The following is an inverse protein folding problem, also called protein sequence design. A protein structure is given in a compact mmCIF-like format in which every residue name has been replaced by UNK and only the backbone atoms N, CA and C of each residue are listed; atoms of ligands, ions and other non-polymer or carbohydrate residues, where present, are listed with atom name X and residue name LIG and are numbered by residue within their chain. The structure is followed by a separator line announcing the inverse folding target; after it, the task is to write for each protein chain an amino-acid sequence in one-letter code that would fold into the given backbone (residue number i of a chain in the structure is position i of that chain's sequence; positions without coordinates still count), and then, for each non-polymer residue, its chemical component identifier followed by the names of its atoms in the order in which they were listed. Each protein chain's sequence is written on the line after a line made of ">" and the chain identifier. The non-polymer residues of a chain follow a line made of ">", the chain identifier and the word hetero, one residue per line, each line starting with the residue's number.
data_IF_659891161954
#
_entry.id   IF_659891161954
#
_cell.length_a   1.000
_cell.length_b   1.000
_cell.length_c   1.000
_cell.angle_alpha   90.00
_cell.angle_beta   90.00
_cell.angle_gamma   90.00
#
_symmetry.space_group_name_H-M   'P 1'
#
loop_
_entity.id
_entity.type
_entity.pdbx_description
1 polymer ?
#
# COMPACT_ATOMS: atom_id res chain seq x y z
N UNK A 1 4.80 -14.21 1.89
CA UNK A 1 4.62 -13.21 3.18
C UNK A 1 6.31 -12.76 3.63
N UNK A 2 6.57 -11.43 4.38
CA UNK A 2 8.16 -10.92 4.51
C UNK A 2 7.84 -10.13 5.89
N UNK A 3 8.58 -10.29 6.80
CA UNK A 3 8.56 -10.74 8.07
C UNK A 3 9.71 -10.48 8.99
N UNK A 4 10.13 -9.41 9.74
CA UNK A 4 10.75 -9.34 10.62
C UNK A 4 12.64 -9.11 9.81
N UNK A 5 12.55 -8.80 8.75
CA UNK A 5 13.60 -8.65 7.83
C UNK A 5 14.78 -7.74 8.52
N UNK A 6 15.45 -7.44 9.00
CA UNK A 6 16.75 -6.68 9.36
C UNK A 6 17.63 -6.29 8.15
N UNK A 7 17.48 -7.03 6.98
CA UNK A 7 18.72 -6.13 5.89
C UNK A 7 17.53 -6.81 4.71
N UNK A 8 16.60 -5.98 4.52
CA UNK A 8 16.19 -6.74 2.76
C UNK A 8 16.78 -5.28 2.48
N UNK A 9 17.43 -5.95 1.55
CA UNK A 9 18.09 -5.11 0.40
C UNK A 9 16.97 -5.23 -1.14
N UNK A 10 15.53 -4.47 0.06
CA UNK A 10 14.75 -4.53 -1.37
C UNK A 10 14.77 -3.33 -2.23
N UNK A 11 16.24 -2.16 -2.07
CA UNK A 11 16.10 -1.12 -2.81
C UNK A 11 17.23 -1.27 -3.45
N UNK A 12 17.69 -2.06 -4.06
CA UNK A 12 19.28 -2.53 -4.44
C UNK A 12 19.46 -3.36 -5.56
N UNK A 13 18.62 -3.08 -6.69
CA UNK A 13 18.37 -4.44 -7.86
C UNK A 13 17.95 -2.91 -8.88
N UNK A 14 19.32 -2.98 -9.75
CA UNK A 14 18.55 -2.39 -11.48
C UNK A 14 18.03 -3.66 -11.72
N UNK A 15 16.91 -3.92 -11.79
CA UNK A 15 16.30 -4.82 -11.76
C UNK A 15 15.24 -4.65 -13.21
N UNK A 16 15.62 -5.60 -14.39
CA UNK A 16 15.04 -4.75 -15.69
C UNK A 16 13.28 -5.64 -15.24
N UNK A 17 12.75 -4.56 -15.73
CA UNK A 17 10.75 -4.65 -15.78
C UNK A 17 10.44 -6.19 -16.54
N UNK A 18 11.12 -7.09 -17.01
CA UNK A 18 10.87 -8.23 -17.98
C UNK A 18 11.07 -9.47 -16.73
N UNK A 19 11.07 -9.09 -15.37
CA UNK A 19 11.71 -10.91 -14.07
C UNK A 19 10.00 -10.52 -13.94
N UNK A 20 8.75 -11.45 -14.50
CA UNK A 20 7.50 -11.72 -14.09
C UNK A 20 7.65 -12.71 -13.01
N UNK A 21 6.64 -11.94 -12.24
CA UNK A 21 6.59 -12.94 -10.74
C UNK A 21 4.83 -13.01 -10.98
N UNK A 22 4.34 -14.38 -10.40
CA UNK A 22 3.15 -14.90 -10.13
C UNK A 22 3.11 -15.08 -8.62
N UNK A 23 3.33 -13.82 -8.05
CA UNK A 23 2.62 -13.50 -6.55
C UNK A 23 1.10 -13.35 -6.59
N UNK A 24 0.05 -13.86 -5.88
CA UNK A 24 -1.00 -13.31 -5.91
C UNK A 24 -1.78 -12.63 -4.18
N UNK A 25 -0.66 -12.62 -3.37
CA UNK A 25 -0.62 -12.20 -1.85
C UNK A 25 0.64 -11.45 -1.30
N UNK A 26 1.20 -10.56 -1.05
CA UNK A 26 1.91 -9.84 -0.41
C UNK A 26 1.95 -9.50 0.66
N UNK A 27 2.88 -9.23 1.71
CA UNK A 27 2.47 -9.24 3.42
C UNK A 27 3.94 -8.49 3.46
N UNK A 28 4.10 -7.44 3.75
CA UNK A 28 5.01 -6.31 4.24
C UNK A 28 4.54 -6.20 5.77
N UNK A 29 5.39 -7.07 6.38
CA UNK A 29 5.16 -6.72 8.44
C UNK A 29 6.91 -6.32 9.08
N UNK A 30 6.29 -5.48 9.99
CA UNK A 30 7.45 -4.95 10.70
C UNK A 30 8.73 -4.83 10.24
N UNK A 31 8.71 -3.66 9.05
CA UNK A 31 10.06 -3.49 8.72
C UNK A 31 10.46 -2.11 8.31
N UNK A 32 11.49 -1.88 9.71
CA UNK A 32 11.83 -0.38 9.95
C UNK A 32 12.36 0.11 8.31
N UNK A 33 13.05 -0.61 7.50
CA UNK A 33 14.08 -0.22 6.80
C UNK A 33 12.84 0.27 5.13
N UNK A 34 11.79 -0.22 5.60
CA UNK A 34 10.82 -0.25 4.52
C UNK A 34 10.31 1.30 3.82
N UNK A 35 10.93 2.19 3.05
CA UNK A 35 10.74 3.53 3.09
C UNK A 35 10.11 3.38 1.94
N UNK A 36 9.53 3.11 0.89
CA UNK A 36 9.14 3.01 -0.31
C UNK A 36 8.73 1.11 -0.91
N UNK A 37 7.97 1.15 -1.23
CA UNK A 37 7.31 0.00 -1.72
C UNK A 37 8.41 -0.58 -3.40
N UNK A 38 9.18 -1.83 -2.83
CA UNK A 38 10.05 -2.04 -4.43
C UNK A 38 9.44 -2.19 -5.45
N UNK A 39 10.59 -2.02 -6.06
CA UNK A 39 9.94 -2.10 -8.01
C UNK A 39 9.89 -3.07 -8.94
N UNK A 40 10.39 -3.98 -8.08
CA UNK A 40 10.59 -5.22 -8.62
C UNK A 40 9.35 -6.01 -8.45
N UNK A 41 8.06 -5.49 -7.51
CA UNK A 41 6.80 -6.09 -7.12
C UNK A 41 5.99 -5.73 -8.67
N UNK A 42 6.63 -4.64 -9.54
CA UNK A 42 5.77 -4.56 -10.68
C UNK A 42 5.77 -6.09 -12.00
N UNK A 43 6.94 -6.83 -11.17
CA UNK A 43 7.05 -7.97 -12.08
C UNK A 43 5.74 -8.59 -11.69
N UNK A 44 4.60 -8.55 -10.69
CA UNK A 44 3.21 -9.35 -10.35
C UNK A 44 2.05 -8.72 -10.79
N UNK A 45 2.29 -7.18 -11.60
CA UNK A 45 1.46 -6.27 -11.98
C UNK A 45 0.02 -6.70 -12.74
N UNK A 46 0.11 -8.50 -13.25
CA UNK A 46 -1.47 -9.07 -13.76
C UNK A 46 -1.57 -10.28 -12.86
N UNK A 47 -1.00 -10.30 -11.67
CA UNK A 47 -1.55 -11.36 -10.55
C UNK A 47 -1.50 -11.19 -9.20
N UNK A 48 -0.90 -9.98 -8.74
CA UNK A 48 -1.23 -9.42 -7.53
C UNK A 48 -2.62 -9.18 -7.00
N UNK A 49 -3.28 -9.56 -5.87
CA UNK A 49 -4.49 -9.25 -5.77
C UNK A 49 -4.28 -8.95 -4.06
N UNK A 50 -3.48 -9.39 -3.37
CA UNK A 50 -3.65 -8.89 -2.02
C UNK A 50 -2.34 -7.79 -1.94
N UNK A 51 -2.58 -6.65 -1.22
CA UNK A 51 -1.09 -6.15 -0.87
C UNK A 51 -1.35 -5.64 0.52
N UNK A 52 -0.53 -5.76 1.84
CA UNK A 52 -1.18 -5.45 3.17
C UNK A 52 0.74 -5.53 3.35
N UNK A 53 0.59 -3.87 3.91
CA UNK A 53 1.76 -3.02 4.47
C UNK A 53 1.21 -2.99 5.94
N UNK A 54 2.11 -3.56 6.58
CA UNK A 54 1.96 -3.41 8.66
C UNK A 54 3.00 -2.86 9.46
N UNK A 55 2.82 -1.96 10.04
CA UNK A 55 3.43 -2.02 11.76
C UNK A 55 4.97 -1.54 10.56
N UNK A 56 5.04 -1.39 9.37
CA UNK A 56 6.20 -0.24 8.73
C UNK A 56 6.50 1.08 9.02
N UNK A 57 7.23 1.68 10.30
CA UNK A 57 7.29 2.86 11.27
C UNK A 57 7.85 3.85 9.99
N UNK A 58 8.46 3.10 8.85
CA UNK A 58 9.85 4.67 7.85
C UNK A 58 8.91 4.85 6.63
N UNK A 59 7.76 3.85 6.53
CA UNK A 59 7.00 3.44 5.27
C UNK A 59 6.09 5.17 4.71
N UNK A 60 6.86 5.87 4.04
CA UNK A 60 6.38 7.58 3.56
C UNK A 60 5.54 7.61 2.69
N UNK A 61 5.39 6.94 1.14
CA UNK A 61 4.69 7.00 -0.03
C UNK A 61 4.49 5.79 -0.78
N UNK A 62 3.58 6.27 -0.69
CA UNK A 62 2.73 4.66 -2.56
C UNK A 62 3.52 5.61 -3.41
N UNK A 63 4.28 4.18 -4.12
CA UNK A 63 5.41 4.11 -5.46
C UNK A 63 4.20 4.85 -6.75
N UNK A 64 4.54 5.85 -7.63
CA UNK A 64 3.76 6.37 -8.86
C UNK A 64 3.33 4.93 -9.59
N UNK A 65 4.06 4.06 -9.71
CA UNK A 65 3.94 2.81 -10.61
C UNK A 65 2.82 1.87 -10.03
N UNK A 66 1.99 1.80 -8.46
CA UNK A 66 1.14 1.25 -8.16
C UNK A 66 0.23 1.11 -8.91
N UNK A 67 -0.79 2.27 -9.65
CA UNK A 67 -1.71 1.91 -10.32
C UNK A 67 -1.47 1.33 -11.63
N UNK A 68 -0.19 0.40 -11.82
CA UNK A 68 0.15 -0.92 -12.44
C UNK A 68 0.20 -1.74 -11.95
N UNK A 69 -0.26 -2.07 -10.74
CA UNK A 69 -1.01 -3.88 -10.61
C UNK A 69 -2.53 -3.65 -10.83
N UNK A 70 -2.82 -3.75 -11.80
CA UNK A 70 -3.57 -4.27 -12.77
C UNK A 70 -4.88 -5.39 -12.07
N UNK A 71 -4.51 -5.94 -11.67
CA UNK A 71 -5.18 -7.25 -10.82
C UNK A 71 -5.23 -7.28 -9.45
N UNK A 72 -4.70 -6.08 -8.72
CA UNK A 72 -4.93 -5.54 -7.41
C UNK A 72 -6.78 -5.93 -6.61
N UNK A 73 -7.11 -6.09 -5.70
CA UNK A 73 -7.97 -6.27 -5.28
C UNK A 73 -7.97 -5.82 -4.15
N UNK A 74 -7.37 -5.77 -3.34
CA UNK A 74 -6.89 -5.70 -1.71
C UNK A 74 -5.99 -4.69 -1.33
N UNK A 75 -6.18 -3.56 -0.91
CA UNK A 75 -4.61 -2.61 -0.73
C UNK A 75 -4.83 -2.73 0.88
N UNK A 76 -4.10 -3.06 2.06
CA UNK A 76 -4.49 -2.67 3.52
C UNK A 76 -2.75 -2.30 3.58
N UNK A 77 -3.23 -0.98 4.75
CA UNK A 77 -2.20 -0.45 5.20
C UNK A 77 -2.56 -0.52 6.98
N UNK A 78 -1.86 -0.64 7.68
CA UNK A 78 -2.20 -0.59 8.84
C UNK A 78 -0.75 -0.50 9.68
N UNK A 79 -1.35 0.32 10.70
CA UNK A 79 -0.07 1.13 11.65
C UNK A 79 1.31 1.55 10.86
N UNK A 80 1.02 2.28 9.75
CA UNK A 80 2.09 3.11 9.42
C UNK A 80 2.08 4.41 9.26
N UNK A 81 2.67 4.95 10.75
CA UNK A 81 2.57 6.25 10.80
C UNK A 81 3.05 7.43 10.23
N UNK A 82 4.23 7.34 9.31
CA UNK A 82 4.87 8.52 8.15
C UNK A 82 4.25 8.43 7.00
N UNK A 83 3.37 7.34 6.49
CA UNK A 83 2.36 7.67 5.47
C UNK A 83 1.63 8.61 5.64
N UNK A 84 1.49 9.68 5.09
CA UNK A 84 0.66 10.88 5.21
C UNK A 84 -0.45 11.60 3.85
N UNK A 85 -0.36 10.62 2.47
CA UNK A 85 -1.16 11.40 1.81
C UNK A 85 -0.72 9.50 0.92
N UNK A 86 -2.42 9.80 0.13
CA UNK A 86 -2.58 9.06 -1.46
C UNK A 86 -1.66 9.43 -2.00
N UNK A 87 -1.57 7.84 -3.61
CA UNK A 87 -1.12 8.92 -4.73
C UNK A 87 -2.21 9.32 -5.29
N UNK A 88 -1.98 10.31 -6.15
CA UNK A 88 -2.85 10.72 -6.99
C UNK A 88 -4.03 9.73 -8.00
N UNK A 89 -2.85 8.54 -8.51
CA UNK A 89 -3.37 7.85 -9.00
C UNK A 89 -4.39 6.78 -8.57
N UNK A 90 -4.88 6.97 -7.51
CA UNK A 90 -5.73 5.44 -6.65
C UNK A 90 -7.19 5.48 -7.78
N UNK A 91 -7.66 6.16 -8.81
CA UNK A 91 -8.58 5.92 -8.99
C UNK A 91 -8.29 4.94 -11.05
N UNK A 92 -6.77 4.92 -10.35
CA UNK A 92 -6.55 3.56 -12.29
C UNK A 92 -6.61 2.61 -11.24
N UNK A 93 -6.70 2.51 -10.09
CA UNK A 93 -6.75 1.00 -9.39
C UNK A 93 -7.83 -0.07 -9.80
N UNK A 94 -8.83 -0.23 -10.82
CA UNK A 94 -9.19 -0.04 -11.13
C UNK A 94 -10.33 -1.45 -10.67
N UNK A 95 -9.52 -2.71 -10.51
CA UNK A 95 -9.61 -3.78 -9.67
C UNK A 95 -9.50 -3.47 -8.30
N UNK A 96 -9.34 -2.81 -8.13
CA UNK A 96 -9.31 -2.59 -6.70
C UNK A 96 -10.69 -2.50 -5.86
N UNK A 97 -11.22 -3.29 -5.00
CA UNK A 97 -12.68 -3.94 -4.27
C UNK A 97 -12.17 -3.11 -2.68
N UNK A 98 -11.30 -3.64 -2.06
CA UNK A 98 -10.77 -3.06 -0.82
C UNK A 98 -9.64 -2.44 -0.27
N UNK A 99 -10.07 -1.49 -0.21
CA UNK A 99 -8.96 -0.47 0.80
C UNK A 99 -8.90 -0.38 2.00
N UNK A 100 -8.25 -0.92 3.11
CA UNK A 100 -7.86 -0.54 4.56
C UNK A 100 -6.71 -0.11 4.83
N UNK A 101 -7.69 1.15 5.32
CA UNK A 101 -6.32 2.22 6.00
C UNK A 101 -7.05 2.35 7.90
N UNK A 102 -5.68 1.42 8.33
CA UNK A 102 -5.88 1.08 10.50
C UNK A 102 -4.70 1.58 10.92
N UNK A 103 -5.12 2.06 12.22
CA UNK A 103 -3.77 2.91 12.78
C UNK A 103 -2.48 3.70 12.25
N UNK A 104 -3.28 4.77 10.55
CA UNK A 104 -2.79 5.48 10.02
C UNK A 104 -3.17 6.82 10.20
N UNK A 105 -2.61 7.78 11.38
CA UNK A 105 -4.12 8.74 11.65
C UNK A 105 -4.15 10.10 10.74
N UNK A 106 -2.78 10.28 10.49
CA UNK A 106 -2.43 11.30 9.21
C UNK A 106 -2.66 11.02 7.99
N UNK A 107 -2.80 9.59 7.90
CA UNK A 107 -3.68 9.22 6.19
C UNK A 107 -5.21 9.11 6.29
N UNK A 108 -5.58 8.73 7.48
CA UNK A 108 -7.18 8.12 7.78
C UNK A 108 -7.69 9.49 7.81
N UNK A 109 -6.66 10.60 8.62
CA UNK A 109 -7.60 12.43 8.41
C UNK A 109 -8.10 12.51 7.16
N UNK A 110 -6.85 12.82 6.49
CA UNK A 110 -6.99 13.20 4.71
C UNK A 110 -7.49 12.37 4.05
N UNK A 111 -7.92 11.33 4.28
CA UNK A 111 -9.26 10.43 3.20
C UNK A 111 -10.50 10.78 3.80
N UNK A 112 -10.94 11.21 5.01
CA UNK A 112 -12.22 11.58 5.31
C UNK A 112 -12.55 12.69 4.96
N UNK A 113 -11.29 14.07 4.21
CA UNK A 113 -11.29 15.65 4.26
C UNK A 113 -10.89 15.74 3.01
N UNK A 114 -9.98 15.45 2.59
CA UNK A 114 -9.59 16.09 1.30
C UNK A 114 -9.25 14.81 -0.01
N UNK A 115 -8.85 13.62 0.39
CA UNK A 115 -8.67 12.50 -0.25
C UNK A 115 -9.31 11.28 -0.76
N UNK A 116 -11.23 12.08 -0.19
CA UNK A 116 -11.99 10.78 -0.55
C UNK A 116 -11.99 10.83 -2.01
N UNK A 117 -11.83 11.57 -2.48
CA UNK A 117 -12.37 12.26 -4.14
C UNK A 117 -11.38 11.05 -4.52
N UNK A 118 -9.89 10.78 -4.07
CA UNK A 118 -9.53 9.32 -4.92
C UNK A 118 -9.88 7.88 -4.61
N UNK A 119 -10.69 8.00 -3.53
CA UNK A 119 -10.96 6.65 -3.32
C UNK A 119 -12.44 6.34 -3.11
N UNK A 120 -13.41 7.15 -3.40
CA UNK A 120 -14.84 6.88 -3.64
C UNK A 120 -15.33 6.11 -4.36
N UNK A 121 -14.61 5.75 -5.22
CA UNK A 121 -14.42 4.27 -6.68
C UNK A 121 -14.47 3.22 -6.08
N UNK A 122 -13.90 2.97 -4.91
CA UNK A 122 -13.40 1.53 -4.22
C UNK A 122 -14.19 1.34 -3.06
N UNK A 123 -15.19 0.53 -3.42
CA UNK A 123 -16.40 -0.07 -2.21
C UNK A 123 -15.61 -1.58 -1.72
N UNK A 124 -15.63 -1.56 -0.89
CA UNK A 124 -15.50 -0.77 0.76
C UNK A 124 -14.31 -0.34 1.09
N UNK A 125 -14.24 0.54 1.22
CA UNK A 125 -13.36 1.47 1.80
C UNK A 125 -13.44 1.48 3.58
N UNK A 126 -12.60 0.85 4.63
CA UNK A 126 -12.41 1.16 5.95
C UNK A 126 -11.10 1.66 6.18
N UNK A 127 -12.02 3.15 6.82
CA UNK A 127 -10.79 3.92 7.60
C UNK A 127 -10.86 3.97 9.23
N UNK A 128 -9.70 4.33 9.88
CA UNK A 128 -9.82 3.85 11.15
C UNK A 128 -10.94 4.44 11.92
N UNK A 129 -11.91 4.08 13.10
CA UNK A 129 -12.87 4.64 13.49
C UNK A 129 -12.33 6.03 14.20
N UNK A 130 -12.94 7.39 13.90
CA UNK A 130 -12.78 8.52 14.89
C UNK A 130 -12.84 7.73 16.65
N UNK A 131 -12.12 7.59 17.27
CA UNK A 131 -12.37 7.07 18.20
C UNK A 131 -12.61 8.69 19.08
N UNK A 132 -14.53 8.54 19.72
CA UNK A 132 -14.73 9.96 20.09
C UNK A 132 -14.54 9.84 21.77
N UNK A 133 -13.18 10.44 21.90
CA UNK A 133 -13.05 10.97 23.23
C UNK A 133 -14.11 11.70 24.22
N UNK A 134 -15.30 10.93 24.29
CA UNK A 134 -16.06 11.51 25.56
C UNK A 134 -14.98 11.96 26.40
#
# INVERSE_FOLDING_TARGET
>A
MIKSCEELYLSKGEEHPDVKFSLQGLVFSNLPQLEVLPRWLQGSANTLKELVIKDCQNFEVLPEWLPNLKSIQKLAIINCPKLSSLLEGMQHLTALSELWIRDCDELSRKCKQEDWSKIAHIPPVVLDEESGND
#
